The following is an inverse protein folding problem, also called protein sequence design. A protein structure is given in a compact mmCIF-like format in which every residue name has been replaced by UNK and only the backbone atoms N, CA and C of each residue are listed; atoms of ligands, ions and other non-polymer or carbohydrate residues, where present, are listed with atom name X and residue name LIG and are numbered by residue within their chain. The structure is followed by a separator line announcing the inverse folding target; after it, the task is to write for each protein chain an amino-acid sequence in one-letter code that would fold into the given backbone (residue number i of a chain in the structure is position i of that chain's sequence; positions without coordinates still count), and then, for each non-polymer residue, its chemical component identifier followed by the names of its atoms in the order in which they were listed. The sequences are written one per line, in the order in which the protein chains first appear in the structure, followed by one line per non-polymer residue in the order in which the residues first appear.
data_IF_318211881421
#
_entry.id   IF_318211881421
#
_cell.length_a   1.000
_cell.length_b   1.000
_cell.length_c   1.000
_cell.angle_alpha   90.00
_cell.angle_beta   90.00
_cell.angle_gamma   90.00
#
_symmetry.space_group_name_H-M   'P 1'
#
loop_
_entity.id
_entity.type
_entity.pdbx_description
1 polymer ?
#
# COMPACT_ATOMS: atom_id res chain seq x y z
N UNK A 1 -4.08 -5.72 -16.27
CA UNK A 1 -3.23 -4.90 -15.14
C UNK A 1 -3.61 -3.69 -14.43
N UNK A 2 -5.15 -3.56 -14.60
CA UNK A 2 -5.65 -1.90 -14.19
C UNK A 2 -6.82 -2.41 -12.95
N UNK A 3 -7.46 -3.51 -12.89
CA UNK A 3 -9.14 -3.18 -12.44
C UNK A 3 -8.65 -3.84 -10.92
N UNK A 4 -7.71 -4.67 -10.68
CA UNK A 4 -7.40 -4.85 -8.74
C UNK A 4 -7.43 -3.59 -8.35
N UNK A 5 -6.36 -2.45 -8.29
CA UNK A 5 -5.75 -1.81 -7.35
C UNK A 5 -7.04 -0.37 -7.50
N UNK A 6 -8.32 -0.23 -8.32
CA UNK A 6 -9.55 -0.03 -7.77
C UNK A 6 -10.43 -0.78 -7.13
N UNK A 7 -10.42 -2.05 -7.71
CA UNK A 7 -10.99 -2.58 -6.37
C UNK A 7 -11.07 -2.72 -4.81
N UNK A 8 -9.07 -2.33 -4.44
CA UNK A 8 -8.41 -2.38 -3.29
C UNK A 8 -8.78 -0.91 -2.57
N UNK A 9 -8.48 -0.23 -3.28
CA UNK A 9 -9.10 1.40 -3.10
C UNK A 9 -10.61 1.73 -2.31
N UNK A 10 -11.50 1.11 -3.49
CA UNK A 10 -13.04 0.67 -3.04
C UNK A 10 -12.76 0.72 -2.03
N UNK A 11 -12.32 -0.72 -1.04
CA UNK A 11 -12.43 -1.67 -0.27
C UNK A 11 -11.92 -0.93 0.85
N UNK A 12 -10.32 -0.15 0.91
CA UNK A 12 -10.41 0.82 1.46
C UNK A 12 -11.27 2.13 2.05
N UNK A 13 -11.98 2.77 1.15
CA UNK A 13 -12.79 3.70 1.04
C UNK A 13 -14.00 3.32 2.10
N UNK A 14 -14.76 1.97 1.44
CA UNK A 14 -15.86 1.51 2.28
C UNK A 14 -15.49 1.75 4.21
N UNK A 15 -14.31 0.70 4.49
CA UNK A 15 -13.72 0.39 5.36
C UNK A 15 -13.61 1.91 6.25
N UNK A 16 -12.94 2.66 5.81
CA UNK A 16 -13.07 4.08 6.51
C UNK A 16 -14.15 4.93 6.64
N UNK A 17 -14.99 4.93 5.81
CA UNK A 17 -16.64 5.26 6.25
C UNK A 17 -17.58 4.54 7.30
N UNK A 18 -16.58 3.38 7.63
CA UNK A 18 -17.28 2.58 8.92
C UNK A 18 -16.82 3.08 9.79
N UNK A 19 -15.36 3.20 9.71
CA UNK A 19 -14.16 2.79 11.22
C UNK A 19 -13.23 3.84 10.30
N UNK A 20 -12.72 4.85 10.82
CA UNK A 20 -11.86 5.92 10.70
C UNK A 20 -10.40 4.91 10.41
N UNK A 21 -9.83 4.59 9.60
CA UNK A 21 -8.47 3.49 9.17
C UNK A 21 -7.37 4.55 9.85
N UNK A 22 -6.18 3.88 10.46
CA UNK A 22 -5.49 4.92 11.03
C UNK A 22 -3.94 4.46 10.11
N UNK A 23 -3.75 3.28 9.61
CA UNK A 23 -3.01 2.66 8.49
C UNK A 23 -3.68 1.53 8.18
N UNK A 24 -2.56 1.25 6.18
CA UNK A 24 -3.26 0.46 5.31
C UNK A 24 -1.13 -0.25 5.58
N UNK A 25 -1.12 -1.28 5.38
CA UNK A 25 0.14 -2.20 5.18
C UNK A 25 0.06 -2.86 3.74
N UNK A 26 0.62 -2.66 3.11
CA UNK A 26 0.93 -3.02 1.62
C UNK A 26 2.27 -3.36 0.80
N UNK A 27 2.36 -4.42 -0.12
CA UNK A 27 3.88 -4.42 -0.67
C UNK A 27 4.55 -3.11 -1.75
N UNK A 28 5.77 -2.87 -0.47
CA UNK A 28 6.70 -1.49 -1.57
C UNK A 28 7.79 -1.67 -0.83
N UNK A 29 8.51 -1.64 -2.39
CA UNK A 29 10.07 -1.96 -2.32
C UNK A 29 10.79 -1.19 -3.13
N UNK A 30 11.94 -1.01 -3.53
CA UNK A 30 12.90 -1.02 -5.06
C UNK A 30 12.31 -1.24 -6.06
N UNK A 31 11.55 -2.64 -6.16
CA UNK A 31 11.72 -3.23 -6.92
C UNK A 31 10.13 -3.66 -7.35
N UNK A 32 9.42 -2.93 -6.63
CA UNK A 32 7.59 -3.19 -6.35
C UNK A 32 6.98 -1.77 -5.73
N UNK A 33 6.84 -0.68 -6.76
CA UNK A 33 6.12 0.62 -6.03
C UNK A 33 4.24 0.29 -6.72
N UNK A 34 4.11 -0.37 -7.22
CA UNK A 34 2.49 -0.20 -7.25
C UNK A 34 1.75 0.66 -6.43
N UNK A 35 1.72 0.51 -5.46
CA UNK A 35 0.97 1.67 -4.43
C UNK A 35 0.99 3.01 -4.52
N UNK A 36 2.14 3.17 -5.42
CA UNK A 36 2.31 4.58 -5.97
C UNK A 36 1.05 5.35 -6.75
N UNK A 37 1.08 4.59 -7.67
CA UNK A 37 0.03 5.06 -8.91
C UNK A 37 -1.33 5.68 -7.93
N UNK A 38 -2.06 4.77 -7.55
CA UNK A 38 -3.60 5.18 -6.87
C UNK A 38 -3.57 5.34 -5.03
N UNK A 39 -3.27 4.18 -4.16
CA UNK A 39 -2.98 3.74 -3.20
C UNK A 39 -2.22 4.96 -2.20
N UNK A 40 -0.83 5.80 -2.55
CA UNK A 40 -0.67 6.18 -1.58
C UNK A 40 -1.06 7.73 -1.91
N UNK A 41 -1.33 8.53 -2.77
CA UNK A 41 -1.78 9.61 -2.51
C UNK A 41 -3.04 9.86 -1.96
N UNK A 42 -4.28 9.21 -1.97
CA UNK A 42 -5.13 9.06 -1.08
C UNK A 42 -5.38 8.73 0.38
N UNK A 43 -4.61 7.60 0.39
CA UNK A 43 -3.76 7.65 1.85
C UNK A 43 -3.15 9.12 2.83
N UNK A 44 -2.34 9.78 1.71
CA UNK A 44 -2.00 10.90 2.15
C UNK A 44 -3.21 12.14 2.52
N UNK A 45 -4.34 12.12 1.27
CA UNK A 45 -5.16 12.83 1.79
C UNK A 45 -6.14 12.52 2.87
N UNK A 46 -6.17 11.63 3.41
CA UNK A 46 -7.02 10.81 4.16
C UNK A 46 -6.35 11.28 5.42
N UNK A 47 -5.09 11.28 5.34
CA UNK A 47 -4.09 11.40 6.59
C UNK A 47 -4.02 9.98 7.21
N UNK A 48 -4.21 8.48 6.48
CA UNK A 48 -3.95 7.08 6.89
C UNK A 48 -2.53 6.73 6.60
N UNK A 49 -1.70 6.14 7.69
CA UNK A 49 -0.58 6.08 7.81
C UNK A 49 -0.48 4.89 6.56
N UNK A 50 1.10 4.43 6.26
CA UNK A 50 1.23 3.22 5.02
C UNK A 50 2.51 2.75 5.52
N UNK A 51 2.11 1.49 6.26
CA UNK A 51 3.51 0.50 6.26
C UNK A 51 3.68 -0.16 5.04
N UNK A 52 5.03 -0.46 4.88
CA UNK A 52 5.54 -1.22 4.00
C UNK A 52 5.98 -2.71 4.72
N UNK A 53 5.34 -3.64 3.59
CA UNK A 53 5.71 -4.97 4.24
C UNK A 53 6.81 -5.34 3.06
N UNK A 54 7.70 -6.38 2.92
CA UNK A 54 8.92 -6.92 2.15
C UNK A 54 9.37 -6.05 1.65
N UNK A 55 10.19 -4.92 2.57
CA UNK A 55 10.89 -4.00 1.98
C UNK A 55 12.18 -3.99 1.34
N UNK A 56 12.45 -5.81 1.43
CA UNK A 56 14.08 -6.31 0.75
C UNK A 56 13.26 -6.74 -0.65
N UNK A 57 12.53 -6.71 -1.16
CA UNK A 57 11.78 -7.10 -2.60
C UNK A 57 11.80 -8.51 -2.31
N UNK A 58 10.61 -9.24 -1.61
CA UNK A 58 10.70 -10.91 -1.11
C UNK A 58 12.91 -11.29 -0.97
N UNK A 59 13.13 -10.90 -0.62
CA UNK A 59 14.81 -10.99 -0.36
C UNK A 59 15.60 -10.78 -1.22
N UNK A 60 15.16 -10.43 -2.34
CA UNK A 60 16.13 -9.75 -3.72
C UNK A 60 16.73 -8.81 -2.97
N UNK A 61 17.06 -8.06 -2.36
CA UNK A 61 18.15 -7.19 -1.30
C UNK A 61 18.78 -7.54 -0.17
N UNK A 62 18.49 -9.01 0.25
CA UNK A 62 19.53 -9.62 1.41
C UNK A 62 20.82 -9.54 1.40
N UNK A 63 21.50 -9.08 2.37
CA UNK A 63 23.07 -9.06 2.42
C UNK A 63 23.57 -10.73 2.57
N UNK A 64 24.20 -11.20 2.13
CA UNK A 64 24.77 -12.63 2.33
C UNK A 64 26.18 -11.93 2.89
N UNK A 65 26.38 -12.70 4.15
CA UNK A 65 27.75 -12.42 4.81
C UNK A 65 28.17 -13.86 5.10
#
# INVERSE_FOLDING_TARGET
MGDEWSRVLSSIQKAHQICPLSALQSEYSLWWCEPEKEILGFLEKEKIGFVAFSPLGQGVFKREI
#
